data_IF_860889361313
#
_entry.id   IF_860889361313
#
_cell.length_a   1.000
_cell.length_b   1.000
_cell.length_c   1.000
_cell.angle_alpha   90.00
_cell.angle_beta   90.00
_cell.angle_gamma   90.00
#
_symmetry.space_group_name_H-M   'P 1'
#
loop_
_entity.id
_entity.type
_entity.pdbx_description
1 polymer ?
#
# COMPACT_ATOMS: atom_id res chain seq x y z
N UNK A 1 18.28 -20.33 -0.97
CA UNK A 1 18.96 -19.49 -1.05
C UNK A 1 18.51 -18.03 -0.99
N UNK A 2 19.94 -17.36 -1.45
CA UNK A 2 19.55 -15.96 -1.39
C UNK A 2 19.24 -15.40 -2.90
N UNK A 3 18.11 -14.49 -2.49
CA UNK A 3 17.35 -14.14 -3.20
C UNK A 3 18.09 -12.26 -3.90
N UNK A 4 18.22 -12.09 -4.87
CA UNK A 4 18.92 -10.92 -5.03
C UNK A 4 17.41 -10.25 -6.02
N UNK A 5 17.46 -8.58 -5.58
CA UNK A 5 16.42 -7.83 -6.20
C UNK A 5 17.60 -6.66 -6.48
N UNK A 6 16.94 -6.42 -7.56
CA UNK A 6 17.79 -5.60 -8.75
C UNK A 6 16.94 -4.44 -8.07
N UNK A 7 17.74 -2.86 -7.70
CA UNK A 7 17.56 -1.72 -7.33
C UNK A 7 17.58 -1.01 -8.28
N UNK A 8 16.83 -0.01 -8.92
CA UNK A 8 17.01 1.47 -9.55
C UNK A 8 17.17 2.78 -8.70
N UNK A 9 18.02 3.38 -9.62
CA UNK A 9 17.87 4.96 -9.08
C UNK A 9 16.85 5.35 -8.43
N UNK A 10 16.00 6.34 -7.66
CA UNK A 10 14.93 6.94 -7.39
C UNK A 10 15.03 8.22 -8.79
N UNK A 11 15.92 8.39 -9.53
CA UNK A 11 15.41 9.62 -10.45
C UNK A 11 15.36 8.92 -11.35
N UNK A 12 15.08 7.20 -11.76
CA UNK A 12 14.72 6.54 -12.97
C UNK A 12 12.64 7.02 -12.38
N UNK A 13 12.68 7.33 -11.79
CA UNK A 13 11.11 7.39 -11.21
C UNK A 13 10.91 8.73 -11.34
N UNK A 14 9.24 9.09 -12.26
CA UNK A 14 8.61 10.05 -11.91
C UNK A 14 7.52 9.83 -10.83
N UNK A 15 7.35 10.64 -10.13
CA UNK A 15 6.67 11.11 -8.87
C UNK A 15 5.25 12.28 -9.50
N UNK A 16 4.27 11.91 -9.51
CA UNK A 16 3.33 13.13 -10.16
C UNK A 16 1.94 13.41 -9.02
N UNK A 17 1.47 14.29 -8.52
CA UNK A 17 0.33 14.57 -7.93
C UNK A 17 -0.84 14.44 -8.41
N UNK A 18 -1.96 13.73 -8.08
CA UNK A 18 -2.91 13.52 -7.77
C UNK A 18 -4.20 13.92 -7.00
N UNK A 19 -5.06 13.92 -6.88
CA UNK A 19 -6.72 14.06 -6.18
C UNK A 19 -6.09 13.83 -4.80
N UNK A 20 -6.64 14.08 -3.89
CA UNK A 20 -6.48 13.86 -2.48
C UNK A 20 -7.56 12.91 -2.07
N UNK A 21 -6.79 11.22 -1.53
CA UNK A 21 -7.10 10.29 -1.05
C UNK A 21 -7.71 10.55 0.26
N UNK A 22 -8.95 11.08 0.60
CA UNK A 22 -9.26 10.90 2.10
C UNK A 22 -8.79 10.28 2.99
N UNK A 23 -8.76 10.05 4.39
CA UNK A 23 -8.77 9.14 5.50
C UNK A 23 -10.15 8.55 5.35
N UNK A 24 -10.16 7.50 5.60
CA UNK A 24 -11.31 6.46 6.07
C UNK A 24 -11.76 6.99 7.21
N UNK A 25 -11.73 7.37 8.01
CA UNK A 25 -11.64 7.45 9.47
C UNK A 25 -11.90 8.62 9.61
N UNK A 26 -12.50 9.70 10.45
CA UNK A 26 -12.21 10.90 11.20
C UNK A 26 -11.37 10.46 11.89
N UNK A 27 -11.59 9.77 12.88
CA UNK A 27 -10.77 9.31 14.27
C UNK A 27 -10.17 7.93 14.50
N UNK A 28 -9.26 8.21 15.75
CA UNK A 28 -9.44 6.06 16.12
C UNK A 28 -10.03 5.80 16.83
N UNK A 29 -11.16 6.19 17.18
CA UNK A 29 -12.39 5.78 17.86
C UNK A 29 -13.25 5.17 16.54
N UNK A 30 -13.56 6.53 15.94
CA UNK A 30 -14.72 6.12 14.49
C UNK A 30 -13.84 4.55 13.71
N UNK A 31 -12.34 4.77 13.30
CA UNK A 31 -11.82 3.08 13.09
C UNK A 31 -11.63 1.82 14.15
N UNK A 32 -12.17 2.21 15.34
CA UNK A 32 -11.79 1.17 15.92
C UNK A 32 -13.52 0.26 15.91
N UNK A 33 -14.43 0.85 16.21
CA UNK A 33 -15.41 0.85 16.00
C UNK A 33 -16.30 0.35 14.58
N UNK A 34 -15.79 0.90 13.67
CA UNK A 34 -15.29 0.24 11.79
C UNK A 34 -14.97 -1.37 11.82
N UNK A 35 -13.49 -1.26 12.70
CA UNK A 35 -13.05 -2.42 12.92
C UNK A 35 -14.24 -3.85 13.44
N UNK A 36 -14.58 -3.14 14.75
CA UNK A 36 -15.36 -3.91 15.65
C UNK A 36 -17.09 -5.03 14.50
N UNK A 37 -17.47 -3.62 13.82
CA UNK A 37 -18.82 -4.19 12.76
C UNK A 37 -18.26 -4.37 12.07
N UNK A 38 -17.19 -4.47 10.92
CA UNK A 38 -16.82 -5.09 9.65
C UNK A 38 -16.72 -6.85 10.33
N UNK A 39 -15.99 -6.91 11.85
CA UNK A 39 -15.16 -8.13 12.18
C UNK A 39 -17.10 -9.04 12.66
N UNK A 40 -17.86 -8.35 13.49
CA UNK A 40 -19.44 -8.78 13.17
C UNK A 40 -19.70 -9.47 11.61
N UNK A 41 -20.35 -8.44 11.14
CA UNK A 41 -20.63 -8.62 9.95
C UNK A 41 -19.12 -10.07 9.00
N UNK A 42 -17.87 -10.10 8.57
CA UNK A 42 -17.37 -10.74 7.97
C UNK A 42 -16.33 -11.56 8.03
N UNK A 43 -16.27 -11.33 9.51
CA UNK A 43 -15.22 -11.85 10.50
C UNK A 43 -13.69 -11.21 10.15
N UNK A 44 -12.99 -12.10 10.23
CA UNK A 44 -11.48 -11.47 10.22
C UNK A 44 -11.23 -10.17 9.37
N UNK A 45 -10.89 -9.25 9.14
CA UNK A 45 -10.12 -7.79 8.08
C UNK A 45 -9.16 -8.92 7.86
N UNK A 46 -8.44 -8.51 5.98
CA UNK A 46 -7.51 -8.63 5.50
C UNK A 46 -6.86 -7.61 4.75
N UNK A 47 -5.71 -7.17 5.37
CA UNK A 47 -5.32 -5.96 4.70
C UNK A 47 -3.61 -6.54 4.34
N UNK A 48 -3.10 -5.73 2.92
CA UNK A 48 -2.04 -6.28 2.09
C UNK A 48 -1.02 -4.81 2.05
N UNK A 49 0.26 -5.29 2.55
CA UNK A 49 0.97 -3.80 2.18
C UNK A 49 2.26 -3.86 1.59
N UNK A 50 2.75 -3.50 0.52
CA UNK A 50 3.51 -3.28 -0.30
C UNK A 50 4.91 -2.50 0.50
N UNK A 51 6.26 -2.71 0.22
CA UNK A 51 7.11 -2.71 0.30
C UNK A 51 7.91 -2.26 -1.03
N UNK A 52 7.76 -0.96 -1.30
CA UNK A 52 8.79 -0.57 -2.47
C UNK A 52 10.26 0.20 -2.21
N UNK A 53 11.15 -0.30 -2.94
CA UNK A 53 12.76 -0.03 -2.73
C UNK A 53 13.11 0.51 -3.98
N UNK A 54 13.69 1.91 -3.94
CA UNK A 54 14.66 2.32 -4.77
C UNK A 54 16.22 2.04 -3.97
N UNK A 55 17.17 2.75 -5.43
CA UNK A 55 18.35 3.33 -4.55
C UNK A 55 18.75 4.71 -4.62
N UNK A 56 19.41 5.39 -3.91
CA UNK A 56 19.93 6.65 -4.11
C UNK A 56 21.59 6.85 -3.71
N UNK A 57 22.47 6.78 -4.18
CA UNK A 57 23.96 6.88 -4.15
C UNK A 57 23.99 5.35 -3.86
N UNK A 58 23.71 4.16 -4.34
CA UNK A 58 24.27 2.94 -3.55
C UNK A 58 23.32 2.57 -2.37
N UNK A 59 22.40 3.17 -2.07
CA UNK A 59 21.81 3.08 -0.34
C UNK A 59 20.29 2.89 -0.43
N UNK A 60 19.96 1.61 -0.42
CA UNK A 60 18.44 1.13 -0.57
C UNK A 60 17.16 2.51 0.48
N UNK A 61 16.01 3.04 -0.36
CA UNK A 61 15.08 3.67 0.60
C UNK A 61 13.94 2.99 0.35
N UNK A 62 13.20 3.15 0.99
CA UNK A 62 11.64 2.36 1.22
C UNK A 62 10.79 3.46 0.98
N UNK A 63 10.06 3.51 -0.09
CA UNK A 63 8.80 4.44 -0.11
C UNK A 63 7.28 4.26 0.47
N UNK A 64 7.14 5.75 0.94
CA UNK A 64 5.99 6.12 2.10
C UNK A 64 5.22 6.77 1.65
N UNK A 65 4.02 6.45 1.81
CA UNK A 65 3.29 7.53 1.57
C UNK A 65 3.07 8.61 3.27
N UNK A 66 3.37 9.68 2.49
CA UNK A 66 3.65 10.93 4.31
C UNK A 66 2.07 11.49 4.30
N UNK A 67 1.44 11.43 5.39
CA UNK A 67 0.30 12.33 5.63
C UNK A 67 0.59 13.08 6.95
N UNK A 68 0.15 14.18 6.28
CA UNK A 68 0.32 15.17 7.44
C UNK A 68 1.89 15.37 7.29
N UNK A 69 2.53 16.02 8.48
CA UNK A 69 3.91 15.85 8.80
C UNK A 69 4.70 14.95 9.92
N UNK A 70 4.00 14.04 10.13
CA UNK A 70 4.31 12.73 10.97
C UNK A 70 4.17 11.61 10.71
N UNK A 71 3.15 11.32 9.54
CA UNK A 71 2.46 10.12 9.98
C UNK A 71 3.20 9.27 8.16
N UNK A 72 2.92 8.26 8.55
CA UNK A 72 3.64 7.38 7.18
C UNK A 72 3.41 6.16 7.11
N UNK A 73 2.69 5.39 5.82
CA UNK A 73 1.95 4.00 5.88
C UNK A 73 2.85 4.06 4.49
N UNK A 74 2.51 2.30 4.48
CA UNK A 74 2.94 2.19 3.58
C UNK A 74 1.90 1.67 2.35
N UNK A 75 2.25 1.58 0.76
CA UNK A 75 1.11 2.05 0.17
C UNK A 75 0.37 0.11 0.30
N UNK A 76 -1.34 0.82 0.23
CA UNK A 76 -1.78 -0.97 0.43
C UNK A 76 -2.80 -0.44 0.92
N UNK A 77 -3.90 -1.80 1.02
CA UNK A 77 -5.60 -1.57 1.71
C UNK A 77 -5.93 -2.44 2.00
N UNK A 78 -7.19 -2.54 2.52
CA UNK A 78 -7.85 -4.13 2.65
C UNK A 78 -7.90 -4.68 1.92
N UNK A 79 -8.26 -6.18 2.04
CA UNK A 79 -8.51 -7.18 1.17
C UNK A 79 -10.39 -7.45 1.13
N UNK A 80 -11.11 -7.26 0.10
CA UNK A 80 -12.48 -8.07 0.48
C UNK A 80 -12.66 -9.48 0.58
N UNK A 81 -13.25 -10.03 1.43
CA UNK A 81 -13.16 -11.86 1.32
C UNK A 81 -13.43 -12.18 0.74
N UNK A 82 -12.44 -13.08 0.28
CA UNK A 82 -12.23 -13.75 -0.75
C UNK A 82 -11.50 -13.34 -1.66
N UNK A 83 -10.70 -12.14 -1.56
CA UNK A 83 -9.86 -11.50 -2.34
C UNK A 83 -8.53 -12.57 -2.70
N UNK A 84 -7.78 -12.75 -3.43
CA UNK A 84 -6.53 -13.29 -3.73
C UNK A 84 -5.28 -12.06 -3.03
N UNK A 85 -4.07 -12.15 -2.12
CA UNK A 85 -3.12 -11.33 -1.41
C UNK A 85 -2.60 -10.88 -2.71
N UNK A 86 -1.98 -11.32 -3.98
CA UNK A 86 -1.52 -10.87 -4.46
C UNK A 86 -1.62 -9.96 -5.90
N UNK A 87 -2.95 -10.40 -6.28
CA UNK A 87 -4.22 -9.89 -6.88
C UNK A 87 -4.66 -8.46 -6.31
N UNK A 88 -5.05 -9.01 -5.06
CA UNK A 88 -5.72 -7.36 -4.32
C UNK A 88 -4.61 -6.57 -3.76
N UNK A 89 -3.24 -7.04 -3.89
CA UNK A 89 -2.38 -5.80 -3.39
C UNK A 89 -2.36 -5.27 -5.41
N UNK A 90 -2.29 -5.82 -6.05
CA UNK A 90 -1.96 -4.95 -6.91
C UNK A 90 -2.71 -4.46 -7.50
N UNK A 91 -3.51 -4.65 -7.40
CA UNK A 91 -5.43 -3.82 -7.33
C UNK A 91 -5.48 -2.39 -6.57
N UNK A 92 -4.33 -2.57 -5.34
CA UNK A 92 -4.17 -1.20 -4.50
C UNK A 92 -3.82 -0.50 -4.97
N UNK A 93 -2.14 -1.20 -5.42
CA UNK A 93 -0.91 -0.12 -5.41
C UNK A 93 -1.91 0.59 -7.04
N UNK A 94 -2.73 0.23 -7.91
CA UNK A 94 -2.79 0.54 -9.10
C UNK A 94 -3.71 1.95 -8.81
N UNK A 95 -5.00 1.75 -7.10
CA UNK A 95 -5.68 2.45 -6.91
C UNK A 95 -4.90 3.85 -6.05
N UNK A 96 -4.12 3.49 -5.25
CA UNK A 96 -3.83 4.58 -4.68
C UNK A 96 -1.76 4.96 -5.40
N UNK A 97 -1.34 4.82 -6.32
CA UNK A 97 -0.21 4.99 -6.88
C UNK A 97 -0.35 5.26 -8.27
N UNK A 98 -1.53 4.51 -9.15
CA UNK A 98 -1.70 4.83 -10.53
C UNK A 98 -2.33 6.31 -11.61
N UNK A 99 -2.13 6.09 -12.25
CA UNK A 99 -2.95 7.63 -12.40
C UNK A 99 -4.07 7.67 -12.72
N UNK A 100 -5.42 8.72 -12.56
CA UNK A 100 -6.43 8.63 -12.82
C UNK A 100 -7.07 9.33 -14.26
N UNK A 101 -7.68 8.56 -14.89
CA UNK A 101 -8.33 9.60 -16.18
C UNK A 101 -8.97 11.19 -15.99
N UNK A 102 -9.58 10.77 -14.84
CA UNK A 102 -10.11 11.79 -14.65
C UNK A 102 -9.60 13.50 -14.16
N UNK A 103 -8.39 13.07 -13.78
CA UNK A 103 -7.16 13.97 -13.08
C UNK A 103 -5.89 13.72 -14.30
N UNK A 104 -5.97 14.79 -15.25
CA UNK A 104 -4.65 15.09 -16.09
C UNK A 104 -3.65 15.05 -15.66
N UNK A 105 -3.41 15.56 -14.19
CA UNK A 105 -2.10 15.96 -13.42
C UNK A 105 -1.93 14.90 -13.06
N UNK A 106 -2.63 13.61 -12.79
CA UNK A 106 -1.96 12.81 -12.07
C UNK A 106 -1.03 11.66 -13.33
N UNK A 107 -1.13 11.81 -14.67
CA UNK A 107 -0.41 11.48 -15.48
C UNK A 107 0.68 12.24 -15.34
N UNK A 108 2.03 11.62 -16.04
CA UNK A 108 3.30 12.28 -16.05
C UNK A 108 3.64 13.34 -16.71
N UNK A 109 4.64 13.68 -17.15
CA UNK A 109 4.94 15.15 -17.44
C UNK A 109 4.86 14.80 -19.59
N UNK A 110 4.96 13.36 -19.67
CA UNK A 110 4.60 13.17 -21.24
C UNK A 110 2.91 12.42 -21.47
N UNK A 111 2.40 13.08 -20.56
CA UNK A 111 0.84 12.48 -20.70
C UNK A 111 1.02 10.81 -20.32
N UNK A 112 1.81 10.42 -20.10
CA UNK A 112 2.37 8.58 -19.59
C UNK A 112 2.70 8.17 -18.46
N UNK A 113 1.37 8.28 -17.85
CA UNK A 113 1.27 7.83 -15.82
C UNK A 113 1.55 6.02 -16.46
N UNK A 114 1.57 5.26 -15.62
CA UNK A 114 2.11 3.44 -15.46
C UNK A 114 1.47 3.13 -16.87
N UNK A 115 2.02 2.90 -17.84
CA UNK A 115 0.95 2.85 -19.17
C UNK A 115 1.06 1.22 -19.26
N UNK A 116 -0.79 0.74 -20.06
CA UNK A 116 -0.69 -0.44 -19.76
C UNK A 116 0.88 -1.46 -20.54
N UNK A 117 1.53 -0.53 -21.12
CA UNK A 117 2.78 -1.33 -21.49
C UNK A 117 4.22 -1.33 -20.36
N UNK A 118 3.69 -0.68 -19.35
CA UNK A 118 4.63 -0.73 -18.48
C UNK A 118 5.20 -1.79 -17.45
N UNK A 119 4.13 -2.66 -18.20
CA UNK A 119 3.93 -4.08 -17.63
C UNK A 119 3.28 -4.04 -15.90
N UNK A 120 3.60 -5.21 -15.27
CA UNK A 120 1.93 -5.76 -14.33
C UNK A 120 2.99 -5.12 -12.60
N UNK A 121 2.37 -5.26 -12.16
CA UNK A 121 3.45 -5.46 -10.39
C UNK A 121 3.64 -6.66 -10.15
N UNK A 122 5.45 -6.49 -10.20
CA UNK A 122 5.26 -7.86 -9.83
C UNK A 122 5.63 -8.13 -8.43
N UNK A 123 4.66 -8.92 -7.57
CA UNK A 123 5.22 -8.95 -6.03
C UNK A 123 5.76 -9.83 -5.68
N UNK A 124 6.41 -10.16 -5.20
CA UNK A 124 7.58 -10.90 -4.49
C UNK A 124 7.14 -11.73 -3.31
N UNK A 125 8.03 -11.93 -2.49
CA UNK A 125 7.94 -12.46 -1.46
C UNK A 125 7.30 -11.95 0.00
N UNK A 126 6.19 -12.23 0.63
CA UNK A 126 6.08 -12.35 2.11
C UNK A 126 6.82 -12.03 3.03
N UNK A 127 7.47 -10.52 3.22
CA UNK A 127 8.34 -10.31 4.45
C UNK A 127 8.42 -10.61 5.30
N UNK A 128 6.60 -10.40 6.37
CA UNK A 128 6.38 -10.05 7.79
C UNK A 128 4.73 -10.28 7.25
N UNK A 129 4.39 -11.12 7.98
CA UNK A 129 2.61 -11.04 8.64
C UNK A 129 2.67 -10.23 9.91
N UNK A 130 1.80 -9.49 10.47
CA UNK A 130 1.02 -8.59 11.39
C UNK A 130 -0.30 -9.08 11.84
N UNK A 131 -0.26 -9.38 13.27
CA UNK A 131 -1.99 -9.29 13.71
C UNK A 131 -2.27 -8.47 14.81
N UNK A 132 -3.77 -8.22 14.85
CA UNK A 132 -4.36 -7.27 16.25
C UNK A 132 -5.61 -8.18 16.73
N UNK A 133 -4.80 -9.10 17.89
CA UNK A 133 -6.07 -9.89 18.34
C UNK A 133 -7.02 -8.97 19.01
N UNK A 134 -7.06 -7.72 19.54
CA UNK A 134 -8.14 -7.07 19.50
C UNK A 134 -8.19 -5.68 18.95
N UNK A 135 -9.60 -4.74 19.58
CA UNK A 135 -9.91 -3.35 18.44
C UNK A 135 -9.03 -2.39 19.33
N UNK A 136 -7.98 -2.57 19.48
CA UNK A 136 -6.82 -1.79 20.18
C UNK A 136 -5.34 -1.20 18.56
N UNK A 137 -5.29 -0.36 19.36
CA UNK A 137 -4.06 0.09 18.05
C UNK A 137 -2.97 -0.72 18.27
N UNK A 138 -2.51 -1.77 18.88
CA UNK A 138 -0.95 -2.02 18.63
C UNK A 138 -1.34 -3.98 18.05
N UNK A 139 -0.06 -4.00 17.13
CA UNK A 139 0.24 -5.16 16.37
C UNK A 139 1.00 -6.23 17.00
N UNK A 140 1.33 -7.66 16.70
CA UNK A 140 1.84 -8.32 16.73
C UNK A 140 2.70 -9.13 15.81
N UNK A 141 3.67 -9.42 15.80
CA UNK A 141 4.17 -10.14 14.48
C UNK A 141 4.14 -12.14 14.72
N UNK A 142 3.35 -12.08 15.95
CA UNK A 142 3.20 -13.39 15.95
C UNK A 142 2.16 -13.83 16.82
N UNK A 143 1.08 -14.69 16.52
CA UNK A 143 -0.09 -15.15 17.16
C UNK A 143 0.49 -16.00 18.24
N UNK A 144 0.11 -15.61 19.69
CA UNK A 144 0.38 -15.90 20.97
C UNK A 144 -0.37 -17.26 20.65
N UNK A 145 -0.37 -18.49 20.81
CA UNK A 145 -0.55 -20.20 20.72
C UNK A 145 -1.52 -20.34 21.97
#
# INVERSE_FOLDING_TARGET
MSQTLTLHPVTSFTFTTKDAQPEEDPSVAARLQRLQNNYEDLGMRRTVEAVLVVHEHGHPHVLMLQIANAFFKLPGDYLKPGEDEVEGMKARLDERLGPVESDPNSFGPNGEGRNKDDGEWEIQDCLAQWWRPNFETFMVSSVAA
#
